data_IF_460877595287
#
_entry.id   IF_460877595287
#
_cell.length_a   1.000
_cell.length_b   1.000
_cell.length_c   1.000
_cell.angle_alpha   90.00
_cell.angle_beta   90.00
_cell.angle_gamma   90.00
#
_symmetry.space_group_name_H-M   'P 1'
#
loop_
_entity.id
_entity.type
_entity.pdbx_description
1 polymer ?
#
# COMPACT_ATOMS: atom_id res chain seq x y z
N UNK A 1 14.30 10.27 -17.01
CA UNK A 1 14.92 10.09 -15.75
C UNK A 1 15.78 10.75 -15.24
N UNK A 2 17.14 10.07 -15.54
CA UNK A 2 18.52 10.15 -14.92
C UNK A 2 19.13 11.84 -15.66
N UNK A 3 18.67 11.67 -16.85
CA UNK A 3 19.33 12.93 -17.74
C UNK A 3 18.49 13.79 -17.44
N UNK A 4 17.14 14.00 -16.78
CA UNK A 4 16.13 15.10 -16.28
C UNK A 4 16.71 15.22 -15.03
N UNK A 5 17.30 14.10 -14.25
CA UNK A 5 17.78 14.61 -12.90
C UNK A 5 19.04 15.82 -12.80
N UNK A 6 19.92 15.34 -14.38
CA UNK A 6 21.37 16.33 -14.10
C UNK A 6 21.11 17.62 -15.01
N UNK A 7 20.17 17.47 -16.42
CA UNK A 7 20.19 18.56 -16.66
C UNK A 7 18.85 19.66 -17.21
N UNK A 8 17.71 18.80 -16.02
CA UNK A 8 16.84 19.27 -15.75
C UNK A 8 15.57 19.36 -16.41
N UNK A 9 14.10 19.11 -16.62
CA UNK A 9 13.75 18.89 -17.83
C UNK A 9 13.32 19.90 -19.01
N UNK A 10 13.93 21.19 -18.77
CA UNK A 10 14.66 21.94 -19.91
C UNK A 10 14.75 21.39 -20.96
N UNK A 11 15.72 20.60 -20.53
CA UNK A 11 16.85 19.86 -21.95
C UNK A 11 16.08 18.97 -22.66
N UNK A 12 14.70 18.69 -22.48
CA UNK A 12 14.13 17.83 -23.64
C UNK A 12 14.89 16.57 -24.10
N UNK A 13 15.56 15.79 -22.55
CA UNK A 13 15.94 14.81 -23.39
C UNK A 13 17.12 14.71 -24.54
N UNK A 14 17.81 16.20 -24.93
CA UNK A 14 18.49 16.25 -25.75
C UNK A 14 19.63 15.12 -25.44
N UNK A 15 20.02 14.44 -26.63
CA UNK A 15 21.22 13.44 -26.82
C UNK A 15 22.71 13.78 -26.61
N UNK A 16 22.61 15.19 -27.24
CA UNK A 16 23.87 15.93 -27.29
C UNK A 16 23.63 16.69 -26.18
N UNK A 17 23.49 16.80 -24.58
CA UNK A 17 23.13 17.51 -23.49
C UNK A 17 24.69 17.74 -22.97
N UNK A 18 25.33 18.34 -22.69
CA UNK A 18 27.10 18.08 -22.42
C UNK A 18 26.92 18.18 -20.54
N UNK A 19 26.84 17.25 -19.80
CA UNK A 19 26.79 17.44 -18.34
C UNK A 19 28.24 17.97 -18.11
N UNK A 20 28.40 18.89 -17.32
CA UNK A 20 29.22 19.54 -16.53
C UNK A 20 29.76 18.03 -15.75
N UNK A 21 31.19 18.48 -15.09
CA UNK A 21 31.65 17.76 -14.52
C UNK A 21 31.25 17.89 -12.62
N UNK A 22 31.18 19.20 -12.55
CA UNK A 22 31.05 19.88 -11.39
C UNK A 22 29.75 19.14 -10.86
N UNK A 23 28.49 18.93 -11.99
CA UNK A 23 27.09 18.42 -12.02
C UNK A 23 26.95 17.13 -11.58
N UNK A 24 28.08 16.23 -11.84
CA UNK A 24 28.32 14.93 -12.32
C UNK A 24 28.97 14.05 -10.91
N UNK A 25 29.91 14.72 -10.47
CA UNK A 25 30.97 14.32 -8.89
C UNK A 25 31.25 15.68 -7.88
N UNK A 26 30.48 16.77 -8.43
CA UNK A 26 30.90 17.57 -7.15
C UNK A 26 29.54 18.18 -6.25
N UNK A 27 29.50 18.39 -5.09
CA UNK A 27 27.78 18.40 -4.67
C UNK A 27 28.33 19.77 -4.83
N UNK A 28 27.01 20.74 -5.15
CA UNK A 28 26.55 22.04 -5.55
C UNK A 28 25.68 22.36 -4.55
N UNK A 29 25.97 22.22 -3.19
CA UNK A 29 25.03 22.61 -2.24
C UNK A 29 25.77 21.62 -0.82
N UNK A 30 25.85 22.22 0.27
CA UNK A 30 26.09 21.61 1.20
C UNK A 30 24.91 20.08 2.05
N UNK A 31 23.81 20.63 1.42
CA UNK A 31 21.97 19.82 1.32
C UNK A 31 22.59 18.98 0.63
N UNK A 32 22.97 18.37 -0.31
CA UNK A 32 22.93 17.64 -1.56
C UNK A 32 23.94 16.70 -1.97
N UNK A 33 23.66 16.00 -2.16
CA UNK A 33 25.21 14.64 -2.29
C UNK A 33 25.15 14.68 -3.78
N UNK A 34 26.38 14.16 -4.48
CA UNK A 34 26.70 14.45 -5.65
C UNK A 34 26.17 13.05 -6.61
N UNK A 35 25.61 13.64 -7.98
CA UNK A 35 25.04 12.50 -8.57
C UNK A 35 25.66 11.05 -9.11
N UNK A 36 26.73 11.08 -8.90
CA UNK A 36 27.61 9.88 -8.73
C UNK A 36 27.57 9.30 -7.89
N UNK A 37 27.78 9.96 -6.36
CA UNK A 37 27.56 8.73 -5.41
C UNK A 37 26.79 8.32 -5.09
N UNK A 38 25.23 9.29 -5.38
CA UNK A 38 24.02 8.15 -5.13
C UNK A 38 23.76 7.46 -6.26
N UNK A 39 24.57 7.42 -7.53
CA UNK A 39 24.09 6.33 -8.34
C UNK A 39 25.24 4.73 -7.30
N UNK A 40 26.05 5.42 -7.40
CA UNK A 40 27.17 4.26 -6.61
C UNK A 40 26.90 3.64 -5.58
N UNK A 41 25.33 4.08 -4.95
CA UNK A 41 25.04 3.78 -3.22
C UNK A 41 23.66 3.27 -3.75
N UNK A 42 23.04 3.13 -5.02
CA UNK A 42 21.99 2.46 -5.92
C UNK A 42 22.68 1.42 -6.17
N UNK A 43 23.72 1.06 -6.61
CA UNK A 43 24.24 0.37 -7.62
C UNK A 43 24.93 -1.06 -6.32
N UNK A 44 25.39 -0.09 -5.14
CA UNK A 44 25.69 -1.12 -4.03
C UNK A 44 24.58 -1.57 -3.57
N UNK A 45 23.38 -1.03 -3.45
CA UNK A 45 22.17 -1.58 -2.83
C UNK A 45 21.77 -2.37 -3.50
N UNK A 46 21.90 -2.40 -4.80
CA UNK A 46 21.38 -3.32 -5.89
C UNK A 46 22.49 -4.92 -5.92
N UNK A 47 23.75 -4.62 -5.72
CA UNK A 47 24.33 -5.73 -5.99
C UNK A 47 24.46 -6.09 -5.17
N UNK A 48 23.98 -5.87 -3.29
CA UNK A 48 24.25 -6.69 -2.02
C UNK A 48 22.85 -7.22 -2.16
N UNK A 49 21.66 -6.36 -1.89
CA UNK A 49 20.07 -7.22 -1.59
C UNK A 49 19.13 -7.32 -2.84
N UNK A 50 19.49 -6.69 -3.81
CA UNK A 50 18.45 -6.68 -5.20
C UNK A 50 18.92 -7.40 -6.88
N UNK A 51 20.17 -7.88 -6.23
CA UNK A 51 20.29 -8.30 -7.65
C UNK A 51 19.06 -9.16 -8.47
N UNK A 52 18.67 -10.27 -7.48
CA UNK A 52 17.97 -11.35 -8.26
C UNK A 52 16.74 -10.31 -9.23
N UNK A 53 15.88 -9.84 -7.81
CA UNK A 53 15.09 -9.25 -8.45
C UNK A 53 15.02 -8.21 -10.01
N UNK A 54 16.75 -7.39 -9.87
CA UNK A 54 16.88 -6.33 -10.66
C UNK A 54 16.95 -7.19 -11.82
N UNK A 55 17.88 -8.68 -12.05
CA UNK A 55 17.77 -9.15 -12.89
C UNK A 55 16.60 -9.42 -13.91
N UNK A 56 16.01 -9.77 -12.78
CA UNK A 56 14.15 -10.18 -13.07
C UNK A 56 13.09 -8.99 -13.83
N UNK A 57 13.54 -8.31 -13.99
CA UNK A 57 13.02 -6.75 -14.37
C UNK A 57 12.01 -6.13 -13.33
N UNK A 58 11.82 -7.03 -12.07
CA UNK A 58 11.01 -6.53 -10.87
C UNK A 58 11.14 -5.10 -10.67
N UNK A 59 12.00 -4.76 -10.60
CA UNK A 59 12.13 -3.06 -10.35
C UNK A 59 12.47 -2.00 -11.51
N UNK A 60 11.41 -0.97 -11.45
CA UNK A 60 11.47 -0.41 -12.49
C UNK A 60 13.07 1.01 -12.03
N UNK A 61 13.17 0.84 -11.01
CA UNK A 61 14.27 1.57 -10.37
C UNK A 61 14.52 3.17 -11.02
N UNK A 62 14.44 3.57 -11.59
CA UNK A 62 14.48 5.56 -11.92
C UNK A 62 13.82 5.55 -12.69
N UNK A 63 12.48 6.08 -11.52
CA UNK A 63 11.25 6.43 -12.34
C UNK A 63 10.78 8.10 -11.25
N UNK A 64 10.62 9.16 -11.86
CA UNK A 64 10.30 10.03 -11.01
C UNK A 64 8.78 10.18 -10.32
N UNK A 65 8.64 10.96 -9.15
CA UNK A 65 7.56 10.77 -8.52
C UNK A 65 6.04 11.54 -9.03
N UNK A 66 6.23 12.07 -10.48
CA UNK A 66 5.10 12.31 -11.29
C UNK A 66 5.30 10.78 -12.37
N UNK A 67 6.11 10.54 -12.68
CA UNK A 67 6.21 9.25 -14.19
C UNK A 67 5.47 8.18 -13.02
N UNK A 68 5.84 7.86 -11.78
CA UNK A 68 5.09 6.84 -11.23
C UNK A 68 3.58 7.39 -11.07
N UNK A 69 3.40 8.18 -10.61
CA UNK A 69 1.74 8.49 -10.92
C UNK A 69 1.23 8.13 -11.87
N UNK A 70 1.58 8.51 -12.94
CA UNK A 70 1.35 8.66 -14.49
C UNK A 70 1.16 6.94 -14.80
N UNK A 71 1.69 6.12 -14.39
CA UNK A 71 2.07 5.00 -14.69
C UNK A 71 0.86 3.82 -14.02
N UNK A 72 0.53 4.83 -13.04
CA UNK A 72 -0.25 3.95 -12.18
C UNK A 72 -1.67 4.39 -12.33
N UNK A 73 -1.80 5.64 -13.12
CA UNK A 73 -3.16 5.92 -13.31
C UNK A 73 -3.96 5.37 -14.25
N UNK A 74 -5.08 4.65 -14.09
CA UNK A 74 -6.00 3.73 -15.03
C UNK A 74 -5.66 2.61 -14.61
N UNK A 75 -4.19 1.57 -13.62
CA UNK A 75 -4.43 0.77 -13.04
C UNK A 75 -5.46 0.32 -12.05
N UNK A 76 -5.47 -1.50 -12.31
CA UNK A 76 -6.36 -1.94 -11.00
C UNK A 76 -5.81 -1.24 -9.85
N UNK A 77 -6.77 -0.93 -8.68
CA UNK A 77 -6.07 -1.39 -7.09
C UNK A 77 -5.21 -2.58 -6.79
N UNK A 78 -4.42 -1.83 -5.95
CA UNK A 78 -3.32 -2.43 -5.52
C UNK A 78 -2.23 -3.34 -6.36
N UNK A 79 -2.32 -2.61 -7.49
CA UNK A 79 -0.81 -2.51 -8.64
C UNK A 79 0.00 -1.37 -8.07
N UNK A 80 1.04 -1.78 -7.88
CA UNK A 80 2.61 -1.27 -7.38
C UNK A 80 3.96 -1.45 -8.04
N UNK A 81 4.61 -0.55 -8.14
CA UNK A 81 5.58 -0.30 -8.87
C UNK A 81 7.15 0.01 -7.85
N UNK A 82 8.02 -0.92 -8.46
CA UNK A 82 9.44 -0.33 -7.36
C UNK A 82 10.60 0.51 -8.21
N UNK A 83 10.78 1.98 -7.21
CA UNK A 83 11.76 2.93 -7.31
C UNK A 83 12.71 2.87 -6.28
N UNK A 84 13.80 3.25 -7.10
CA UNK A 84 14.96 4.26 -6.56
C UNK A 84 14.66 5.51 -5.61
N UNK A 85 14.94 5.59 -4.35
CA UNK A 85 14.72 6.63 -3.69
C UNK A 85 15.76 7.64 -4.08
N UNK A 86 15.49 8.99 -4.52
CA UNK A 86 15.91 10.28 -4.95
C UNK A 86 16.80 11.00 -3.94
N UNK A 87 16.16 10.83 -3.28
CA UNK A 87 16.19 11.42 -2.13
C UNK A 87 17.69 10.99 -0.58
N UNK A 88 17.62 9.61 -0.98
CA UNK A 88 18.85 9.18 0.12
C UNK A 88 19.60 9.30 -0.61
N UNK A 89 20.73 9.67 0.31
CA UNK A 89 22.49 9.47 0.14
C UNK A 89 22.86 8.00 -0.21
N UNK A 90 22.32 7.07 0.74
CA UNK A 90 23.10 5.91 1.06
C UNK A 90 22.62 4.54 0.12
N UNK A 91 21.52 5.25 -0.93
CA UNK A 91 20.72 4.43 -1.35
C UNK A 91 19.63 4.38 -0.64
N UNK A 92 18.56 4.07 -1.69
CA UNK A 92 17.28 3.07 -0.69
C UNK A 92 16.12 2.82 -2.21
N UNK A 93 15.66 1.98 -1.47
CA UNK A 93 14.11 1.55 -2.19
C UNK A 93 13.14 1.94 -1.44
N UNK A 94 11.98 2.28 -2.27
CA UNK A 94 10.44 2.35 -2.32
C UNK A 94 9.63 1.49 -2.90
N UNK A 95 8.46 1.23 -2.81
CA UNK A 95 7.17 1.39 -3.78
C UNK A 95 6.09 2.22 -3.53
N UNK A 96 5.61 2.19 -4.64
CA UNK A 96 4.12 2.99 -4.87
C UNK A 96 2.90 2.37 -5.18
N UNK A 97 1.89 2.19 -4.78
CA UNK A 97 0.67 1.47 -5.20
C UNK A 97 -0.19 2.56 -5.20
N UNK A 98 -1.50 2.11 -5.75
CA UNK A 98 -2.80 2.78 -6.15
C UNK A 98 -3.65 2.14 -5.82
N UNK A 99 -4.51 2.98 -5.11
CA UNK A 99 -5.86 2.63 -4.35
C UNK A 99 -7.05 3.48 -5.44
N UNK A 100 -8.06 3.33 -5.10
CA UNK A 100 -9.19 3.91 -5.62
C UNK A 100 -10.26 4.40 -4.46
N UNK A 101 -10.43 5.46 -4.30
CA UNK A 101 -11.15 5.63 -3.31
C UNK A 101 -13.25 5.68 -3.50
N UNK A 102 -13.69 6.22 -2.87
CA UNK A 102 -14.95 6.05 -2.68
C UNK A 102 -16.00 6.23 -3.82
N UNK A 103 -15.26 7.56 -4.60
CA UNK A 103 -15.56 7.92 -5.62
C UNK A 103 -14.77 8.09 -7.32
N UNK A 104 -14.02 6.24 -7.27
CA UNK A 104 -13.21 5.52 -8.04
C UNK A 104 -12.32 6.64 -8.39
N UNK A 105 -11.35 7.52 -7.57
CA UNK A 105 -10.42 8.68 -8.31
C UNK A 105 -9.24 8.01 -7.24
N UNK A 106 -7.99 8.00 -8.51
CA UNK A 106 -6.82 7.19 -7.95
C UNK A 106 -5.95 8.20 -7.04
N UNK A 107 -5.85 7.46 -5.64
CA UNK A 107 -4.99 7.71 -4.89
C UNK A 107 -3.91 7.21 -4.63
N UNK A 108 -2.57 7.70 -4.57
CA UNK A 108 -1.41 6.92 -4.79
C UNK A 108 -0.41 6.99 -3.37
N UNK A 109 -0.06 5.79 -2.96
CA UNK A 109 0.64 5.99 -1.56
C UNK A 109 1.93 5.08 -2.20
N UNK A 110 3.13 5.83 -1.09
CA UNK A 110 4.26 5.62 -1.11
C UNK A 110 4.59 5.30 0.05
N UNK A 111 5.42 4.04 -0.03
CA UNK A 111 6.25 3.92 1.74
C UNK A 111 7.86 4.61 2.15
N UNK A 112 7.66 4.74 3.14
CA UNK A 112 9.30 5.40 3.37
C UNK A 112 10.71 4.62 2.73
N UNK A 113 11.66 4.70 2.41
CA UNK A 113 12.51 3.96 1.42
C UNK A 113 13.19 3.12 2.34
N UNK A 114 13.22 2.02 1.51
CA UNK A 114 14.07 1.10 2.76
C UNK A 114 15.62 1.20 2.12
N UNK A 115 16.15 1.25 3.56
CA UNK A 115 17.37 1.24 3.21
C UNK A 115 18.58 0.20 3.30
N UNK A 116 20.32 -0.03 3.26
CA UNK A 116 20.91 -0.91 3.42
C UNK A 116 19.78 -1.45 4.60
N UNK A 117 19.92 -0.74 5.74
CA UNK A 117 20.08 -1.38 7.30
C UNK A 117 18.79 -2.06 7.42
N UNK A 118 17.71 -1.48 6.85
CA UNK A 118 16.54 -2.75 6.51
C UNK A 118 16.49 -3.60 5.45
N UNK A 119 17.01 -3.64 4.47
CA UNK A 119 17.44 -4.35 3.65
C UNK A 119 17.79 -5.27 4.10
N UNK A 120 18.86 -5.32 5.12
CA UNK A 120 19.94 -5.91 5.70
C UNK A 120 19.06 -7.20 7.06
N UNK A 121 17.88 -6.73 7.47
CA UNK A 121 17.13 -6.84 8.64
C UNK A 121 16.15 -7.87 7.83
N UNK A 122 15.35 -7.72 6.88
CA UNK A 122 14.54 -8.32 6.36
C UNK A 122 14.43 -7.73 4.76
N UNK A 123 14.15 -9.14 3.90
CA UNK A 123 14.41 -9.05 2.62
C UNK A 123 13.32 -8.45 1.81
N UNK A 124 14.15 -7.32 0.84
CA UNK A 124 12.57 -6.91 0.32
C UNK A 124 11.00 -7.94 -0.18
N UNK A 125 11.06 -8.70 -0.85
CA UNK A 125 10.41 -10.22 -1.18
C UNK A 125 9.65 -10.05 0.30
N UNK A 126 9.76 -10.01 1.42
CA UNK A 126 9.56 -10.72 2.66
C UNK A 126 8.64 -9.23 2.76
N UNK A 127 9.12 -8.45 2.90
CA UNK A 127 8.37 -7.07 2.99
C UNK A 127 7.30 -6.94 2.22
N UNK A 128 7.51 -7.15 0.85
CA UNK A 128 6.30 -6.96 -0.15
C UNK A 128 5.42 -8.17 0.24
N UNK A 129 5.52 -9.32 0.74
CA UNK A 129 4.56 -10.32 1.24
C UNK A 129 3.95 -9.82 2.00
N UNK A 130 4.91 -9.55 2.89
CA UNK A 130 4.11 -9.15 4.65
C UNK A 130 3.56 -7.94 4.82
N UNK A 131 3.74 -7.05 3.74
CA UNK A 131 3.39 -5.85 3.74
C UNK A 131 1.98 -5.50 4.38
N UNK A 132 1.63 -4.47 5.61
CA UNK A 132 -0.07 -4.26 5.78
C UNK A 132 0.02 -2.87 6.08
N UNK A 133 -1.25 -2.78 5.87
CA UNK A 133 -1.58 -1.19 5.94
C UNK A 133 -2.59 -1.83 7.10
N UNK A 134 -2.75 -0.69 8.39
CA UNK A 134 -3.91 -0.99 9.15
C UNK A 134 -5.24 0.21 8.75
N UNK A 135 -6.20 -0.50 8.43
CA UNK A 135 -7.63 -0.01 8.04
C UNK A 135 -8.41 0.92 9.23
N UNK A 136 -9.56 1.18 9.28
CA UNK A 136 -10.07 1.94 10.18
C UNK A 136 -10.71 0.70 11.11
N UNK A 137 -10.53 -0.36 10.54
CA UNK A 137 -11.61 -1.37 11.44
C UNK A 137 -10.58 -2.34 11.84
N UNK A 138 -9.51 -1.91 11.94
CA UNK A 138 -8.18 -2.95 12.85
C UNK A 138 -7.76 -4.43 11.65
N UNK A 139 -8.75 -4.39 10.72
CA UNK A 139 -8.12 -5.94 9.69
C UNK A 139 -7.11 -4.72 9.01
N UNK A 140 -5.97 -5.58 9.28
CA UNK A 140 -4.40 -5.41 8.70
C UNK A 140 -4.36 -5.97 7.33
N UNK A 141 -4.88 -5.23 5.96
CA UNK A 141 -4.99 -5.66 4.74
C UNK A 141 -3.50 -5.60 3.95
N UNK A 142 -3.36 -6.49 3.17
CA UNK A 142 -2.07 -6.37 2.30
C UNK A 142 -2.99 -5.36 0.74
N UNK A 143 -2.35 -4.08 0.78
CA UNK A 143 -2.64 -3.18 -0.39
C UNK A 143 -2.35 -4.02 -1.61
N UNK A 144 -0.87 -4.38 -2.04
CA UNK A 144 -0.22 -4.98 -2.75
C UNK A 144 -1.07 -6.35 -3.54
N UNK A 145 -1.52 -6.29 -5.05
CA UNK A 145 -1.73 -7.32 -5.53
C UNK A 145 -0.98 -7.48 -6.94
N UNK A 146 -0.74 -6.20 -7.40
CA UNK A 146 0.07 -6.90 -9.08
C UNK A 146 1.17 -5.58 -9.48
N UNK A 147 2.11 -6.47 -9.51
CA UNK A 147 3.67 -5.70 -9.81
C UNK A 147 3.12 -4.94 -11.57
N UNK A 148 3.62 -4.07 -11.59
CA UNK A 148 3.28 -2.76 -12.63
C UNK A 148 4.32 -3.67 -14.23
N UNK A 149 3.24 -4.14 -14.84
CA UNK A 149 1.90 -3.16 -15.42
C UNK A 149 0.70 -4.38 -15.01
N UNK A 150 0.69 -5.73 -14.63
CA UNK A 150 -0.25 -6.33 -14.73
C UNK A 150 0.52 -7.84 -14.26
N UNK A 151 1.35 -7.50 -13.20
CA UNK A 151 1.92 -8.90 -13.28
C UNK A 151 1.60 -9.48 -11.84
N UNK A 152 0.80 -10.59 -11.39
CA UNK A 152 0.61 -10.86 -9.74
C UNK A 152 1.40 -10.88 -9.04
N UNK A 153 1.41 -10.80 -7.69
CA UNK A 153 2.48 -10.14 -6.84
C UNK A 153 3.37 -11.78 -6.55
N UNK A 154 2.56 -12.82 -6.03
CA UNK A 154 3.00 -13.96 -6.02
C UNK A 154 3.44 -14.76 -7.55
N UNK A 155 3.41 -14.38 -8.42
CA UNK A 155 3.83 -14.53 -9.76
C UNK A 155 5.46 -13.85 -9.51
N UNK A 156 5.49 -12.62 -9.52
CA UNK A 156 6.70 -12.08 -9.28
C UNK A 156 7.57 -12.37 -8.33
N UNK A 157 7.24 -12.50 -7.65
CA UNK A 157 7.85 -12.17 -5.76
C UNK A 157 8.09 -13.85 -5.69
N UNK A 158 6.98 -14.76 -5.82
CA UNK A 158 7.03 -16.29 -4.77
C UNK A 158 8.18 -17.03 -5.29
N UNK A 159 9.04 -16.70 -6.05
CA UNK A 159 10.27 -17.56 -6.13
C UNK A 159 11.51 -16.74 -5.18
N UNK A 160 11.31 -16.11 -4.78
CA UNK A 160 11.85 -14.82 -3.62
C UNK A 160 11.26 -15.04 -2.14
N UNK A 161 10.41 -16.11 -2.08
CA UNK A 161 9.76 -15.93 -0.49
C UNK A 161 10.79 -16.74 -0.37
N UNK A 162 11.32 -16.82 0.81
CA UNK A 162 12.07 -17.86 1.65
C UNK A 162 10.99 -18.74 1.94
N UNK A 163 10.97 -20.35 1.32
CA UNK A 163 10.75 -21.38 1.36
C UNK A 163 10.75 -21.73 2.89
N UNK A 164 9.93 -21.69 3.84
CA UNK A 164 10.17 -22.03 5.02
C UNK A 164 11.14 -23.40 4.78
N UNK A 165 11.94 -23.06 5.07
CA UNK A 165 12.97 -24.31 5.50
C UNK A 165 12.31 -25.02 6.38
N UNK A 166 11.85 -26.51 5.64
CA UNK A 166 11.17 -27.47 6.49
C UNK A 166 12.80 -27.64 6.60
N UNK A 167 13.39 -27.92 7.48
CA UNK A 167 14.39 -28.43 8.23
C UNK A 167 14.29 -29.86 7.94
N UNK A 168 14.89 -30.20 6.85
CA UNK A 168 14.83 -31.93 6.45
C UNK A 168 14.85 -32.69 8.64
N UNK A 169 13.63 -32.83 9.24
CA UNK A 169 14.40 -33.39 10.41
C UNK A 169 15.31 -34.41 9.85
N UNK A 170 16.42 -34.54 10.58
CA UNK A 170 16.93 -35.93 10.75
C UNK A 170 15.99 -36.78 11.61
N UNK A 171 15.43 -37.71 11.50
CA UNK A 171 15.36 -38.83 12.47
C UNK A 171 16.86 -39.45 12.94
N UNK A 172 16.27 -38.71 13.89
CA UNK A 172 16.32 -39.99 15.34
C UNK A 172 16.79 -39.39 16.56
N UNK A 173 15.92 -39.85 17.44
CA UNK A 173 16.10 -40.62 19.26
C UNK A 173 15.77 -39.26 20.07
N UNK A 174 14.51 -39.75 20.37
CA UNK A 174 14.37 -38.88 21.82
C UNK A 174 15.24 -37.92 22.92
N UNK A 175 14.89 -36.92 23.29
CA UNK A 175 15.05 -36.00 24.27
C UNK A 175 14.24 -35.26 24.51
N UNK A 176 13.59 -35.37 26.24
CA UNK A 176 12.53 -34.49 26.46
C UNK A 176 12.52 -33.20 26.96
N UNK A 177 13.48 -31.85 26.29
CA UNK A 177 13.38 -30.64 26.43
C UNK A 177 13.36 -29.64 25.36
N UNK A 178 12.43 -29.47 24.57
CA UNK A 178 12.41 -28.57 23.47
C UNK A 178 11.87 -27.37 24.22
N UNK A 179 12.55 -26.41 24.68
CA UNK A 179 12.05 -25.37 24.74
C UNK A 179 11.89 -24.02 23.62
N UNK A 180 9.94 -24.95 23.21
CA UNK A 180 9.53 -24.14 22.27
C UNK A 180 9.37 -22.57 22.19
N UNK A 181 10.55 -22.21 21.62
CA UNK A 181 10.25 -20.74 20.88
C UNK A 181 9.54 -20.16 20.22
N UNK A 182 8.65 -19.54 20.19
CA UNK A 182 7.42 -19.32 19.22
C UNK A 182 8.35 -18.65 18.32
N UNK A 183 8.03 -19.17 16.94
CA UNK A 183 8.65 -18.26 15.42
C UNK A 183 7.96 -17.00 15.65
N UNK A 184 8.64 -16.33 15.41
CA UNK A 184 8.49 -14.57 14.68
C UNK A 184 8.88 -14.25 13.90
N UNK A 185 8.26 -13.78 12.72
CA UNK A 185 8.57 -12.85 11.76
C UNK A 185 8.31 -11.06 12.00
N UNK A 186 9.52 -10.36 10.67
CA UNK A 186 9.39 -8.71 11.36
C UNK A 186 8.92 -8.58 9.80
N UNK A 187 7.44 -7.99 10.28
CA UNK A 187 6.60 -7.49 9.25
C UNK A 187 6.47 -6.02 9.28
N UNK A 188 6.41 -5.32 8.22
CA UNK A 188 6.79 -4.08 7.78
C UNK A 188 4.92 -3.40 7.81
N UNK A 189 4.63 -2.33 8.28
CA UNK A 189 3.06 -1.97 8.61
C UNK A 189 3.22 -0.30 8.25
N UNK A 190 2.08 0.59 7.47
CA UNK A 190 2.15 1.57 7.61
C UNK A 190 0.73 2.12 8.32
N UNK A 191 0.65 2.88 9.35
CA UNK A 191 -0.52 3.47 9.93
C UNK A 191 -1.23 4.49 8.79
N UNK A 192 -2.47 4.38 7.90
CA UNK A 192 -3.19 5.04 7.82
C UNK A 192 -3.60 6.67 8.36
N UNK A 193 -3.62 7.63 8.54
CA UNK A 193 -4.01 8.90 9.02
C UNK A 193 -5.08 9.25 9.41
N UNK A 194 -5.23 9.44 10.77
CA UNK A 194 -6.66 9.83 11.12
C UNK A 194 -8.20 10.27 10.23
N UNK A 195 -7.63 11.25 9.64
CA UNK A 195 -7.96 11.78 8.51
C UNK A 195 -8.81 11.32 7.37
N UNK A 196 -8.30 10.35 7.17
CA UNK A 196 -9.42 8.93 6.44
C UNK A 196 -10.39 8.34 6.99
N UNK A 197 -10.28 8.16 8.39
CA UNK A 197 -11.44 7.79 9.36
C UNK A 197 -13.11 9.06 8.83
N UNK A 198 -12.17 10.08 8.94
CA UNK A 198 -13.21 11.34 9.08
C UNK A 198 -13.85 11.29 7.61
N UNK A 199 -13.27 10.99 6.60
CA UNK A 199 -14.08 10.98 5.38
C UNK A 199 -15.64 9.55 5.38
N UNK A 200 -15.20 8.78 6.59
CA UNK A 200 -16.32 8.27 6.69
C UNK A 200 -17.62 8.12 7.34
N UNK A 201 -17.17 9.16 8.27
CA UNK A 201 -18.43 9.90 9.06
C UNK A 201 -18.63 11.32 9.03
N UNK A 202 -19.36 11.60 7.52
CA UNK A 202 -20.29 12.69 7.76
C UNK A 202 -21.64 12.40 8.62
N UNK A 203 -21.02 13.35 10.08
CA UNK A 203 -22.42 13.47 10.70
C UNK A 203 -23.50 13.54 9.94
N UNK A 204 -24.75 13.17 10.08
CA UNK A 204 -26.10 12.85 10.13
C UNK A 204 -26.39 14.18 10.11
N UNK A 205 -27.58 15.24 9.36
CA UNK A 205 -28.43 16.01 9.85
C UNK A 205 -28.77 15.89 10.92
N UNK A 206 -29.15 16.61 12.19
CA UNK A 206 -29.84 16.82 12.89
C UNK A 206 -31.19 16.37 12.86
N UNK A 207 -31.47 16.37 11.39
CA UNK A 207 -33.32 16.13 10.78
C UNK A 207 -33.13 14.26 10.88
N UNK A 208 -32.12 13.95 10.32
CA UNK A 208 -32.16 12.89 9.78
C UNK A 208 -31.54 11.63 11.34
N UNK A 209 -30.70 12.28 12.02
CA UNK A 209 -30.54 11.81 13.28
C UNK A 209 -32.10 11.38 14.21
N UNK A 210 -32.71 12.83 13.85
CA UNK A 210 -34.12 12.39 14.61
C UNK A 210 -35.17 11.62 14.11
N UNK A 211 -35.27 11.38 12.86
CA UNK A 211 -36.18 10.28 12.11
C UNK A 211 -35.52 8.81 12.04
N UNK A 212 -34.37 8.45 12.58
CA UNK A 212 -33.67 7.32 12.53
C UNK A 212 -34.02 6.97 14.53
N UNK A 213 -33.82 7.61 15.26
CA UNK A 213 -34.07 7.91 16.61
C UNK A 213 -35.46 7.51 16.60
N UNK A 214 -36.53 8.15 16.15
CA UNK A 214 -38.14 7.63 16.42
C UNK A 214 -38.73 5.97 15.44
N UNK A 215 -37.61 5.99 14.32
CA UNK A 215 -37.93 4.41 13.88
C UNK A 215 -37.10 3.38 14.44
N UNK A 216 -35.93 3.52 15.25
CA UNK A 216 -35.58 2.41 16.22
C UNK A 216 -36.15 2.37 17.51
N UNK A 217 -36.47 3.48 18.05
CA UNK A 217 -37.13 3.52 19.41
C UNK A 217 -38.11 2.25 19.76
N UNK A 218 -39.30 1.70 19.11
CA UNK A 218 -40.19 0.37 19.12
C UNK A 218 -38.97 -0.48 19.35
N UNK A 219 -37.83 -0.73 18.89
CA UNK A 219 -37.29 -1.68 18.64
C UNK A 219 -36.39 -2.35 19.69
N UNK A 220 -35.75 -0.66 20.15
CA UNK A 220 -35.22 -0.84 21.35
C UNK A 220 -36.17 -1.08 22.95
N UNK A 221 -36.91 -0.87 22.87
CA UNK A 221 -37.72 -1.13 23.98
C UNK A 221 -38.17 -2.48 24.32
N UNK A 222 -38.30 -3.15 23.07
CA UNK A 222 -38.39 -4.87 23.27
C UNK A 222 -36.93 -5.85 23.87
N UNK A 223 -35.86 -4.29 24.16
CA UNK A 223 -34.39 -5.50 24.25
C UNK A 223 -33.96 -5.12 25.81
N UNK A 224 -35.65 -4.21 26.61
CA UNK A 224 -34.60 -3.33 27.65
C UNK A 224 -35.68 -4.23 29.06
N UNK A 225 -36.10 -5.65 28.63
CA UNK A 225 -37.12 -6.47 30.01
C UNK A 225 -36.49 -7.87 29.99
N UNK A 226 -35.83 -8.27 30.62
CA UNK A 226 -35.02 -9.65 30.75
C UNK A 226 -35.96 -10.48 31.72
N UNK A 227 -36.87 -10.62 30.61
CA UNK A 227 -37.63 -12.08 30.84
C UNK A 227 -38.34 -12.76 29.57
N UNK A 228 -38.06 -14.02 29.61
CA UNK A 228 -38.20 -14.87 28.02
C UNK A 228 -37.72 -14.97 26.98
N UNK A 229 -36.25 -15.82 27.27
CA UNK A 229 -35.42 -16.39 26.52
C UNK A 229 -35.92 -17.54 25.37
N UNK A 230 -37.23 -17.83 26.15
CA UNK A 230 -37.73 -19.56 25.10
C UNK A 230 -38.89 -18.82 24.82
N UNK A 231 -38.84 -18.29 23.59
CA UNK A 231 -39.59 -18.38 22.77
C UNK A 231 -38.99 -18.50 21.23
N UNK A 232 -38.90 -19.13 20.63
CA UNK A 232 -38.80 -18.52 18.99
C UNK A 232 -39.99 -18.79 18.29
N UNK A 233 -40.68 -17.74 18.17
CA UNK A 233 -41.97 -17.73 16.61
C UNK A 233 -40.86 -17.70 15.44
N UNK A 234 -41.37 -18.93 15.14
CA UNK A 234 -41.03 -18.97 13.17
C UNK A 234 -41.47 -17.98 12.61
N UNK A 235 -41.24 -16.58 11.95
CA UNK A 235 -42.38 -15.91 11.25
C UNK A 235 -41.01 -15.21 10.68
N UNK A 236 -40.12 -15.55 10.26
CA UNK A 236 -39.03 -14.39 9.11
C UNK A 236 -39.71 -14.66 7.89
N UNK A 237 -40.91 -14.58 7.86
CA UNK A 237 -42.11 -14.11 6.17
C UNK A 237 -42.29 -13.17 6.31
N UNK A 238 -42.52 -12.25 5.49
CA UNK A 238 -42.46 -11.28 4.74
C UNK A 238 -42.01 -9.79 5.53
N UNK A 239 -41.10 -8.95 5.10
CA UNK A 239 -41.53 -7.51 5.13
C UNK A 239 -40.32 -7.24 4.03
N UNK A 240 -41.33 -6.80 3.29
CA UNK A 240 -40.01 -5.78 1.71
C UNK A 240 -40.09 -6.86 0.52
N UNK A 241 -40.85 -6.36 -0.48
CA UNK A 241 -40.25 -5.60 -1.33
C UNK A 241 -41.59 -4.06 -1.78
N UNK A 242 -41.54 -3.58 -1.01
CA UNK A 242 -42.09 -2.18 -1.75
C UNK A 242 -41.37 -0.69 -1.27
N UNK A 243 -40.89 -0.32 -0.93
CA UNK A 243 -40.30 0.80 -0.82
C UNK A 243 -38.82 1.69 -1.39
N UNK A 244 -38.75 0.59 -2.31
CA UNK A 244 -37.53 1.29 -3.89
C UNK A 244 -38.16 2.13 -4.59
N UNK A 245 -39.46 2.92 -4.64
CA UNK A 245 -39.99 3.57 -5.34
C UNK A 245 -40.21 5.08 -5.17
N UNK A 246 -39.57 5.10 -4.36
CA UNK A 246 -39.26 6.81 -3.91
C UNK A 246 -38.14 7.85 -4.44
N UNK A 247 -37.28 7.73 -4.82
CA UNK A 247 -36.05 7.77 -5.19
C UNK A 247 -35.83 8.76 -7.04
N UNK A 248 -37.02 8.47 -7.33
CA UNK A 248 -36.89 8.71 -9.25
C UNK A 248 -37.58 10.17 -9.65
N UNK A 249 -37.94 10.96 -8.77
CA UNK A 249 -38.75 12.25 -8.81
C UNK A 249 -38.12 12.97 -8.34
N UNK A 250 -37.08 13.76 -8.16
CA UNK A 250 -37.22 15.33 -8.02
C UNK A 250 -36.43 16.09 -10.11
N UNK A 251 -37.27 16.82 -10.05
CA UNK A 251 -36.34 17.86 -11.11
C UNK A 251 -35.30 18.51 -11.39
N UNK A 252 -34.75 18.14 -12.22
CA UNK A 252 -33.23 19.42 -13.00
C UNK A 252 -33.33 20.70 -12.52
N UNK A 253 -32.88 21.31 -11.90
CA UNK A 253 -33.15 22.49 -12.08
C UNK A 253 -31.57 23.20 -12.53
N UNK A 254 -31.52 23.56 -13.91
CA UNK A 254 -30.38 24.64 -14.49
C UNK A 254 -31.10 26.04 -14.22
N UNK A 255 -30.07 26.62 -14.27
CA UNK A 255 -29.98 28.17 -14.53
C UNK A 255 -30.17 29.12 -13.56
N UNK A 256 -29.28 30.27 -13.34
CA UNK A 256 -28.59 31.05 -13.47
C UNK A 256 -27.66 31.73 -12.89
#
# INVERSE_FOLDING_TARGET
MLADKLLGQKAQRNPEGLIPWTKFCKSISEKSFPFWLWIEAILDLIKRHLLSLWNDGCILGFVSKEREKSMLTGKCPGTFLLRFSESSRDGAITFTWVEHDLYDKPVFHAVEPYTKKELSAVSLPDIIRTYKVMAAENIPENPLRFLYPDIPKDKAFGKYYARATEASEPMDVESPTTTGYMKTELISVSEVHPSRLQDNMMPMSPDVFGELKRSVAPVLQCWNSPKDIDAVPSDLGEFLPEDFQMFENMPNLDSN
#
